data_IF_182071474257
#
_entry.id   IF_182071474257
#
_cell.length_a   1.000
_cell.length_b   1.000
_cell.length_c   1.000
_cell.angle_alpha   90.00
_cell.angle_beta   90.00
_cell.angle_gamma   90.00
#
_symmetry.space_group_name_H-M   'P 1'
#
loop_
_entity.id
_entity.type
_entity.pdbx_description
1 polymer ?
#
# COMPACT_ATOMS: atom_id res chain seq x y z
N UNK A 1 36.77 34.60 -42.40
CA UNK A 1 35.46 35.36 -41.37
C UNK A 1 34.36 34.67 -42.48
N UNK A 2 33.50 33.58 -41.58
CA UNK A 2 32.29 33.63 -42.21
C UNK A 2 31.78 32.76 -41.22
N UNK A 3 30.81 33.63 -40.41
CA UNK A 3 29.87 33.29 -39.30
C UNK A 3 28.42 32.23 -39.39
N UNK A 4 28.48 31.10 -38.30
CA UNK A 4 27.47 30.06 -38.73
C UNK A 4 26.60 30.48 -37.66
N UNK A 5 25.58 31.11 -38.26
CA UNK A 5 24.58 31.20 -37.05
C UNK A 5 23.64 30.03 -36.62
N UNK A 6 23.59 29.70 -35.15
CA UNK A 6 22.79 28.69 -34.62
C UNK A 6 20.99 28.99 -34.62
N UNK A 7 20.66 28.16 -34.53
CA UNK A 7 19.09 28.58 -34.72
C UNK A 7 18.49 27.90 -33.17
N UNK A 8 17.72 28.82 -32.64
CA UNK A 8 17.11 29.05 -31.13
C UNK A 8 16.48 27.30 -30.98
N UNK A 9 16.78 26.69 -29.80
CA UNK A 9 15.70 25.31 -29.63
C UNK A 9 14.90 25.57 -28.55
N UNK A 10 13.49 25.73 -29.39
CA UNK A 10 11.93 25.39 -28.56
C UNK A 10 12.25 24.56 -27.25
N UNK A 11 12.38 25.17 -26.51
CA UNK A 11 11.62 24.45 -25.11
C UNK A 11 10.53 24.25 -25.14
N UNK A 12 9.75 23.06 -25.76
CA UNK A 12 9.08 22.66 -24.97
C UNK A 12 8.62 22.04 -23.59
N UNK A 13 8.77 22.79 -22.99
CA UNK A 13 8.18 23.13 -21.57
C UNK A 13 6.29 22.73 -21.75
N UNK A 14 6.16 21.30 -22.14
CA UNK A 14 4.19 21.04 -22.50
C UNK A 14 4.76 20.65 -20.74
N UNK A 15 4.06 21.67 -20.27
CA UNK A 15 3.50 21.57 -18.81
C UNK A 15 3.07 20.14 -18.54
N UNK A 16 3.28 19.51 -17.83
CA UNK A 16 2.93 18.15 -17.36
C UNK A 16 1.80 18.37 -16.08
N UNK A 17 0.71 18.46 -17.01
CA UNK A 17 -0.63 17.68 -16.01
C UNK A 17 -0.81 17.28 -15.07
N UNK A 18 -0.49 17.28 -14.12
CA UNK A 18 -0.40 16.73 -12.72
C UNK A 18 -1.38 15.64 -12.80
N UNK A 19 -1.15 14.31 -13.61
CA UNK A 19 -2.37 13.24 -13.13
C UNK A 19 -2.43 12.58 -11.91
N UNK A 20 -4.09 12.92 -12.03
CA UNK A 20 -3.99 11.52 -10.57
C UNK A 20 -3.44 10.43 -10.13
N UNK A 21 -2.62 10.16 -10.69
CA UNK A 21 -1.65 9.23 -10.95
C UNK A 21 -0.90 9.26 -9.49
N UNK A 22 -0.73 10.94 -8.92
CA UNK A 22 0.15 10.99 -7.35
C UNK A 22 -0.25 10.29 -6.54
N UNK A 23 -1.47 9.63 -6.19
CA UNK A 23 -2.30 8.94 -4.96
C UNK A 23 -1.56 7.83 -4.78
N UNK A 24 -1.03 6.61 -5.81
CA UNK A 24 -0.72 5.70 -5.40
C UNK A 24 0.77 5.54 -5.42
N UNK A 25 0.83 4.55 -4.57
CA UNK A 25 2.79 4.27 -3.99
C UNK A 25 3.55 3.25 -4.53
N UNK A 26 4.54 2.92 -5.17
CA UNK A 26 4.85 1.58 -5.70
C UNK A 26 5.38 0.64 -4.10
N UNK A 27 4.61 -0.35 -4.05
CA UNK A 27 4.66 -1.24 -3.00
C UNK A 27 5.53 -2.63 -3.09
N UNK A 28 5.99 -3.58 -2.27
CA UNK A 28 6.04 -4.82 -2.26
C UNK A 28 5.86 -6.15 -1.22
N UNK A 29 5.26 -6.77 -1.75
CA UNK A 29 4.84 -8.02 -0.78
C UNK A 29 4.72 -9.37 -1.33
N UNK A 30 5.43 -10.15 -0.17
CA UNK A 30 5.81 -11.65 -0.42
C UNK A 30 4.90 -12.30 -1.25
N UNK A 31 5.20 -13.08 -1.72
CA UNK A 31 4.32 -14.54 -2.85
C UNK A 31 3.20 -14.65 -2.25
N UNK A 32 3.35 -15.63 -1.41
CA UNK A 32 2.05 -16.02 -0.45
C UNK A 32 0.57 -15.10 0.14
N UNK A 33 1.11 -14.05 0.19
CA UNK A 33 0.07 -12.70 0.70
C UNK A 33 -0.10 -12.18 -0.96
N UNK A 34 0.23 -12.45 -1.77
CA UNK A 34 0.18 -11.92 -2.89
C UNK A 34 -1.05 -12.96 -3.74
N UNK A 35 -0.40 -14.21 -3.29
CA UNK A 35 -1.39 -14.99 -3.79
C UNK A 35 -2.82 -15.34 -3.14
N UNK A 36 -3.04 -14.97 -1.87
CA UNK A 36 -4.09 -15.09 -1.68
C UNK A 36 -5.18 -13.67 -1.52
N UNK A 37 -4.28 -12.65 -1.82
CA UNK A 37 -5.09 -11.52 -2.35
C UNK A 37 -5.39 -11.48 -3.73
N UNK A 38 -4.81 -11.99 -4.36
CA UNK A 38 -5.10 -12.24 -6.09
C UNK A 38 -6.36 -13.22 -6.20
N UNK A 39 -6.58 -14.28 -4.67
CA UNK A 39 -7.79 -15.48 -4.73
C UNK A 39 -8.81 -14.44 -4.42
N UNK A 40 -8.69 -13.41 -3.72
CA UNK A 40 -10.06 -12.39 -3.25
C UNK A 40 -10.21 -11.21 -4.73
N UNK A 41 -8.99 -10.80 -5.44
CA UNK A 41 -9.67 -9.92 -6.71
C UNK A 41 -10.27 -10.92 -7.29
N UNK A 42 -10.16 -11.93 -7.55
CA UNK A 42 -10.91 -12.78 -8.79
C UNK A 42 -12.17 -13.63 -7.70
N UNK A 43 -12.63 -13.54 -6.70
CA UNK A 43 -13.40 -13.93 -5.85
C UNK A 43 -14.70 -13.41 -6.19
N UNK A 44 -15.93 -13.96 -6.31
CA UNK A 44 -17.62 -13.74 -7.07
C UNK A 44 -18.10 -13.09 -5.56
N UNK A 45 -17.22 -12.72 -4.61
CA UNK A 45 -17.47 -11.53 -3.43
C UNK A 45 -16.90 -10.06 -3.87
N UNK A 46 -15.90 -9.98 -4.67
CA UNK A 46 -15.55 -8.69 -5.34
C UNK A 46 -16.56 -8.21 -5.81
N UNK A 47 -17.83 -7.96 -5.56
CA UNK A 47 -18.46 -7.54 -6.69
C UNK A 47 -19.03 -5.64 -6.67
N UNK A 48 -19.40 -5.48 -7.84
CA UNK A 48 -19.51 -3.86 -7.90
C UNK A 48 -19.73 -2.98 -6.50
N UNK A 49 -18.73 -2.48 -6.35
CA UNK A 49 -17.65 -1.95 -7.05
C UNK A 49 -16.78 -2.77 -6.98
N UNK A 50 -16.01 -3.65 -7.95
CA UNK A 50 -14.83 -4.22 -7.85
C UNK A 50 -13.48 -3.20 -7.62
N UNK A 51 -12.94 -3.84 -6.19
CA UNK A 51 -11.89 -3.53 -6.14
C UNK A 51 -10.48 -3.88 -6.57
N UNK A 52 -9.77 -3.41 -6.59
CA UNK A 52 -7.93 -3.49 -7.33
C UNK A 52 -7.10 -3.65 -6.23
N UNK A 53 -5.92 -4.00 -6.39
CA UNK A 53 -4.74 -4.65 -5.90
C UNK A 53 -4.44 -3.25 -4.84
N UNK A 54 -4.64 -2.34 -5.11
CA UNK A 54 -4.31 -1.19 -4.31
C UNK A 54 -5.38 -0.64 -3.41
N UNK A 55 -6.34 -1.30 -3.71
CA UNK A 55 -7.56 -1.19 -2.47
C UNK A 55 -7.44 -2.46 -1.93
N UNK A 56 -7.01 -3.81 -2.02
CA UNK A 56 -7.24 -4.53 -1.47
C UNK A 56 -5.85 -4.25 -0.15
N UNK A 57 -4.61 -4.04 -1.22
CA UNK A 57 -3.54 -3.74 0.07
C UNK A 57 -3.52 -2.93 1.03
N UNK A 58 -4.38 -1.62 0.70
CA UNK A 58 -4.57 -0.57 1.46
C UNK A 58 -5.61 -1.18 2.41
N UNK A 59 -6.76 -1.56 2.07
CA UNK A 59 -7.97 -2.20 3.21
C UNK A 59 -7.50 -3.53 4.34
N UNK A 60 -6.30 -3.61 4.08
CA UNK A 60 -5.42 -4.92 5.06
C UNK A 60 -4.84 -4.12 5.51
N UNK A 61 -4.14 -3.21 5.37
CA UNK A 61 -3.25 -1.70 6.18
C UNK A 61 -4.43 -1.15 7.53
N UNK A 62 -5.29 -0.62 6.68
CA UNK A 62 -6.25 0.18 7.10
C UNK A 62 -7.15 -0.81 8.65
N UNK A 63 -7.47 -2.06 8.23
CA UNK A 63 -8.09 -3.41 9.19
C UNK A 63 -6.98 -3.69 9.87
N UNK A 64 -6.19 -3.69 9.73
CA UNK A 64 -4.88 -4.03 10.78
C UNK A 64 -4.72 -3.14 11.65
N UNK A 65 -4.19 -1.84 11.21
CA UNK A 65 -4.35 -0.58 11.92
C UNK A 65 -5.02 0.01 12.58
N UNK A 66 -6.52 -0.24 12.45
CA UNK A 66 -7.66 0.26 13.41
C UNK A 66 -8.01 0.09 14.82
N UNK A 67 -7.26 -1.48 14.93
CA UNK A 67 -7.34 -1.25 16.67
C UNK A 67 -6.30 -0.86 17.44
N UNK A 68 -6.09 -0.23 18.66
CA UNK A 68 -4.85 -0.02 19.22
C UNK A 68 -3.56 -0.96 19.26
N UNK A 69 -4.68 -2.36 19.42
CA UNK A 69 -3.70 -3.15 19.52
C UNK A 69 -2.71 -3.82 17.67
N UNK A 70 -3.31 -3.11 16.82
CA UNK A 70 -2.93 -3.10 15.63
C UNK A 70 -1.27 -3.41 15.50
N UNK A 71 -0.64 -2.01 15.63
CA UNK A 71 0.37 -1.76 15.84
C UNK A 71 1.28 -2.79 16.46
N UNK A 72 1.20 -3.32 17.34
CA UNK A 72 2.02 -4.61 18.57
C UNK A 72 1.36 -5.90 18.13
N UNK A 73 0.26 -6.27 17.32
CA UNK A 73 0.25 -7.09 16.81
C UNK A 73 1.02 -7.24 15.20
N UNK A 74 1.12 -6.42 14.61
CA UNK A 74 2.19 -6.61 13.00
C UNK A 74 3.51 -6.38 14.24
N UNK A 75 4.27 -6.11 14.89
CA UNK A 75 5.34 -6.20 15.19
C UNK A 75 5.63 -8.14 15.91
N UNK A 76 4.31 -8.19 16.16
CA UNK A 76 4.61 -9.53 17.25
C UNK A 76 4.89 -10.61 15.76
N UNK A 77 3.99 -10.59 15.15
CA UNK A 77 3.82 -11.45 13.86
C UNK A 77 5.03 -11.36 12.70
N UNK A 78 5.71 -10.21 12.76
CA UNK A 78 7.09 -10.00 11.92
C UNK A 78 8.22 -10.52 12.87
N UNK A 79 8.22 -10.27 14.33
CA UNK A 79 9.20 -11.00 15.45
C UNK A 79 9.11 -12.49 15.33
N UNK A 80 8.63 -13.40 14.91
CA UNK A 80 8.14 -14.62 15.25
C UNK A 80 7.78 -15.58 13.71
N UNK A 81 6.63 -15.03 13.11
CA UNK A 81 6.53 -15.55 11.85
C UNK A 81 7.81 -15.44 10.56
N UNK A 82 7.51 -13.47 10.39
CA UNK A 82 7.90 -13.02 9.49
C UNK A 82 9.78 -13.76 9.46
N UNK A 83 10.14 -13.91 10.41
CA UNK A 83 12.06 -13.77 10.89
C UNK A 83 12.10 -15.22 10.27
N UNK A 84 11.36 -16.00 10.55
CA UNK A 84 11.27 -17.56 9.95
C UNK A 84 11.39 -18.21 8.59
N UNK A 85 10.65 -16.96 7.49
CA UNK A 85 10.44 -17.61 6.13
C UNK A 85 12.02 -17.39 5.83
N UNK A 86 12.10 -18.19 4.63
CA UNK A 86 13.17 -18.27 3.51
C UNK A 86 13.67 -16.73 3.07
N UNK A 87 14.46 -15.81 3.39
CA UNK A 87 14.82 -14.76 2.92
C UNK A 87 15.01 -14.71 1.46
N UNK A 88 15.18 -15.95 0.42
CA UNK A 88 15.19 -16.14 -1.26
C UNK A 88 13.77 -15.84 -1.56
N UNK A 89 12.15 -16.13 -0.46
CA UNK A 89 10.81 -15.95 -0.82
C UNK A 89 10.49 -14.94 -2.01
N UNK A 90 10.33 -15.22 -3.02
CA UNK A 90 9.84 -14.30 -3.84
C UNK A 90 9.27 -13.30 -3.57
N UNK A 91 9.18 -11.71 -3.66
CA UNK A 91 8.21 -10.61 -3.65
C UNK A 91 7.81 -9.94 -4.97
N UNK A 92 6.55 -9.38 -5.25
CA UNK A 92 5.68 -9.04 -6.10
C UNK A 92 6.08 -7.30 -6.07
N UNK A 93 5.78 -6.68 -6.89
CA UNK A 93 5.63 -5.47 -7.40
C UNK A 93 4.25 -5.30 -7.28
N UNK A 94 3.85 -4.18 -6.33
CA UNK A 94 2.22 -3.85 -6.51
C UNK A 94 2.17 -2.32 -6.10
N UNK A 95 1.12 -1.77 -6.24
CA UNK A 95 0.78 -0.57 -5.75
C UNK A 95 -0.19 -0.42 -4.84
N UNK A 96 0.11 0.79 -3.89
CA UNK A 96 -1.35 1.04 -2.44
C UNK A 96 -1.27 2.17 -2.65
N UNK A 97 -2.61 2.59 -2.08
CA UNK A 97 -2.91 4.28 -1.78
C UNK A 97 -1.91 4.71 -0.69
N UNK A 98 -1.55 6.05 -0.87
CA UNK A 98 -0.45 7.00 -0.20
C UNK A 98 -0.89 7.13 1.45
N UNK A 99 -2.29 7.68 1.58
CA UNK A 99 -2.58 7.22 3.35
C UNK A 99 -2.10 5.97 3.75
N UNK A 100 -2.10 4.93 3.46
CA UNK A 100 -1.89 3.94 3.97
C UNK A 100 -0.53 3.54 3.85
N UNK A 101 0.29 3.87 3.02
CA UNK A 101 1.93 3.88 2.14
C UNK A 101 2.49 4.90 3.93
N UNK A 102 1.80 6.12 3.80
CA UNK A 102 2.09 6.65 5.12
C UNK A 102 1.45 6.25 6.61
N UNK A 103 0.90 5.55 6.54
CA UNK A 103 0.80 5.06 8.13
C UNK A 103 1.24 3.70 8.11
N UNK A 104 2.15 2.87 7.21
CA UNK A 104 2.95 2.24 7.23
C UNK A 104 4.79 2.28 7.69
N UNK A 105 4.87 3.89 7.02
CA UNK A 105 5.89 4.70 7.74
C UNK A 105 6.44 5.37 8.26
N UNK A 106 4.82 5.64 9.45
CA UNK A 106 4.93 5.87 10.74
C UNK A 106 5.21 5.17 12.01
N UNK A 107 4.51 3.61 11.24
CA UNK A 107 4.86 2.84 11.99
C UNK A 107 6.18 2.20 11.75
N UNK A 108 7.20 1.94 10.66
CA UNK A 108 8.36 1.22 10.30
C UNK A 108 9.49 2.68 10.88
N UNK A 109 8.93 4.11 11.22
CA UNK A 109 9.61 5.03 11.79
C UNK A 109 9.73 5.31 13.81
N UNK A 110 8.86 4.59 13.94
CA UNK A 110 8.41 4.50 15.29
C UNK A 110 9.26 3.57 16.19
N UNK A 111 9.59 3.74 17.89
CA UNK A 111 10.39 3.16 18.64
C UNK A 111 10.20 1.85 18.68
N UNK A 112 9.29 1.25 18.42
CA UNK A 112 8.99 -0.25 18.10
C UNK A 112 10.04 -0.78 16.92
N UNK A 113 10.56 -0.44 15.81
CA UNK A 113 11.22 -0.43 14.95
C UNK A 113 12.53 -0.14 15.06
N UNK A 114 13.19 0.29 16.24
CA UNK A 114 14.25 1.23 16.41
C UNK A 114 15.09 0.07 17.73
N UNK A 115 16.17 0.15 17.50
CA UNK A 115 17.18 -0.36 18.56
C UNK A 115 16.43 -0.60 20.56
N UNK A 116 16.38 -1.31 20.78
CA UNK A 116 16.99 -2.48 20.63
C UNK A 116 15.98 -3.57 20.05
N UNK A 117 14.76 -3.31 19.30
CA UNK A 117 14.13 -3.74 18.55
C UNK A 117 14.85 -3.96 16.93
N UNK A 118 14.33 -5.13 16.28
CA UNK A 118 14.80 -5.44 14.88
C UNK A 118 14.44 -4.36 14.55
N UNK A 119 14.83 -4.32 13.02
CA UNK A 119 14.25 -2.43 12.26
C UNK A 119 13.69 -3.79 10.68
N UNK A 120 12.28 -3.38 10.61
CA UNK A 120 11.65 -4.14 9.51
C UNK A 120 11.35 -3.23 8.51
N UNK A 121 11.79 -3.69 7.07
CA UNK A 121 11.76 -3.06 5.99
C UNK A 121 9.87 -2.51 5.34
N UNK A 122 9.74 -1.21 4.57
CA UNK A 122 8.13 -1.41 4.32
C UNK A 122 8.00 -2.58 3.32
N UNK A 123 7.88 -3.23 2.40
CA UNK A 123 7.88 -4.45 2.41
C UNK A 123 7.00 -5.82 3.16
N UNK A 124 7.95 -5.66 4.52
CA UNK A 124 7.41 -6.61 5.54
C UNK A 124 6.71 -6.41 6.12
N UNK A 125 6.69 -4.97 6.68
CA UNK A 125 5.48 -4.24 7.09
C UNK A 125 4.13 -4.85 6.20
N UNK A 126 4.13 -3.99 5.02
CA UNK A 126 2.82 -4.27 4.00
C UNK A 126 2.64 -5.71 4.04
N UNK A 127 3.44 -6.78 4.04
CA UNK A 127 3.15 -7.99 3.81
C UNK A 127 2.35 -8.91 5.32
N UNK A 128 3.13 -8.67 6.08
CA UNK A 128 2.81 -8.45 7.84
C UNK A 128 0.85 -8.00 7.65
N UNK A 129 0.94 -6.65 8.08
CA UNK A 129 -0.95 -6.18 7.45
C UNK A 129 -1.50 -7.23 6.71
N UNK A 130 -0.90 -7.88 5.57
CA UNK A 130 -2.20 -8.64 4.94
C UNK A 130 -2.04 -9.89 4.87
N UNK A 131 -0.77 -10.51 5.87
CA UNK A 131 -0.61 -12.02 6.86
C UNK A 131 -1.71 -11.77 8.00
N UNK A 132 -2.18 -10.49 9.04
CA UNK A 132 -2.58 -10.70 9.73
C UNK A 132 -4.12 -10.41 9.65
N UNK A 133 -4.55 -9.54 8.48
CA UNK A 133 -5.95 -10.26 7.61
C UNK A 133 -6.21 -11.44 7.20
N UNK A 134 -5.03 -11.61 6.34
CA UNK A 134 -5.52 -13.35 6.16
C UNK A 134 -6.46 -14.53 7.51
N UNK A 135 -5.10 -14.06 7.96
CA UNK A 135 -5.46 -14.46 9.89
C UNK A 135 -7.07 -14.46 10.46
N UNK A 136 -6.86 -13.41 10.41
CA UNK A 136 -8.35 -12.38 11.36
C UNK A 136 -9.60 -13.05 9.93
N UNK A 137 -9.52 -13.23 9.13
CA UNK A 137 -11.04 -13.53 7.94
C UNK A 137 -9.90 -14.28 6.62
N UNK A 138 -9.57 -15.01 6.80
CA UNK A 138 -9.10 -16.40 5.33
C UNK A 138 -10.27 -15.69 4.50
N UNK A 139 -11.61 -15.50 4.62
CA UNK A 139 -12.34 -15.44 3.17
C UNK A 139 -12.14 -13.86 2.72
N UNK A 140 -11.40 -12.96 3.08
CA UNK A 140 -11.12 -11.34 2.71
C UNK A 140 -12.44 -10.97 2.46
N UNK A 141 -13.85 -11.35 3.35
CA UNK A 141 -14.71 -10.07 3.84
C UNK A 141 -14.29 -9.04 4.55
N UNK A 142 -13.39 -9.40 5.09
CA UNK A 142 -12.86 -7.88 6.04
C UNK A 142 -12.22 -7.17 5.30
N UNK A 143 -11.28 -7.53 4.17
CA UNK A 143 -10.80 -6.91 2.95
C UNK A 143 -11.44 -5.88 2.42
N UNK A 144 -12.54 -6.59 1.69
CA UNK A 144 -13.97 -6.10 0.72
C UNK A 144 -14.77 -4.76 1.73
N UNK A 145 -14.96 -5.33 2.98
CA UNK A 145 -15.78 -3.82 4.03
C UNK A 145 -14.26 -2.99 4.26
N UNK A 146 -13.40 -3.29 4.26
CA UNK A 146 -12.21 -2.06 4.93
C UNK A 146 -11.76 -1.06 3.11
N UNK A 147 -11.99 -2.13 1.80
CA UNK A 147 -12.24 -1.31 0.64
C UNK A 147 -13.21 -0.42 0.68
N UNK A 148 -14.19 -1.03 0.94
CA UNK A 148 -15.19 -0.21 0.79
C UNK A 148 -15.64 1.63 1.50
N UNK A 149 -15.06 1.35 2.86
CA UNK A 149 -14.80 2.05 3.58
C UNK A 149 -13.75 3.09 3.33
N UNK A 150 -12.11 2.39 2.76
CA UNK A 150 -11.67 3.49 2.35
C UNK A 150 -12.03 4.42 0.97
N UNK A 151 -12.62 3.58 -0.17
CA UNK A 151 -13.09 4.63 -0.96
C UNK A 151 -14.12 5.63 -0.83
N UNK A 152 -14.95 5.41 0.38
CA UNK A 152 -16.00 6.56 0.35
C UNK A 152 -14.95 7.18 1.39
N UNK A 153 -13.89 7.41 2.23
CA UNK A 153 -13.03 8.07 2.83
C UNK A 153 -12.49 8.81 1.78
N UNK A 154 -11.87 8.30 0.46
CA UNK A 154 -11.27 8.87 -0.40
C UNK A 154 -12.13 10.05 -1.01
N UNK A 155 -13.07 9.66 -1.29
CA UNK A 155 -14.44 10.45 -2.01
C UNK A 155 -14.80 11.76 -1.30
N UNK A 156 -15.03 11.81 0.15
CA UNK A 156 -15.69 12.58 0.79
C UNK A 156 -14.37 13.84 1.06
N UNK A 157 -12.89 13.09 0.93
CA UNK A 157 -11.87 14.14 1.03
C UNK A 157 -11.50 14.61 -0.38
N UNK A 158 -11.83 14.23 -1.42
CA UNK A 158 -12.23 14.98 -2.85
C UNK A 158 -12.95 15.77 -2.95
N UNK A 159 -14.29 15.49 -2.32
CA UNK A 159 -15.52 16.41 -2.59
C UNK A 159 -15.32 16.96 -1.85
N UNK A 160 -14.71 17.62 -0.53
CA UNK A 160 -14.36 18.92 0.68
C UNK A 160 -13.65 19.43 -0.43
N UNK A 161 -12.12 19.08 -1.05
CA UNK A 161 -11.22 19.53 -1.47
C UNK A 161 -11.40 20.67 -2.89
N UNK A 162 -12.40 20.14 -3.50
CA UNK A 162 -13.45 20.69 -4.71
C UNK A 162 -14.39 21.71 -4.34
N UNK A 163 -14.45 22.40 -3.04
CA UNK A 163 -15.59 23.63 -2.52
C UNK A 163 -14.56 24.14 -2.05
N UNK A 164 -13.16 24.12 -2.21
CA UNK A 164 -12.34 25.28 -1.79
C UNK A 164 -11.66 25.73 -3.00
#
# INVERSE_FOLDING_TARGET
MHSIQTPPSHSHHDGEKDTPTADIVETRLWIDEHNWLYDILKSPANQAPTFRFPDLISACVTSTLSSSEGARALFDYLGIQLVLRDPATARRREAMWRPQYEQLQALQRSPANQHPNPKFQLDQLTTAAVALCRQADPSGTLVLKYARLNMVQRATVRSVASQD
#
